data_IF_837671306474
#
_entry.id   IF_837671306474
#
_cell.length_a   1.000
_cell.length_b   1.000
_cell.length_c   1.000
_cell.angle_alpha   90.00
_cell.angle_beta   90.00
_cell.angle_gamma   90.00
#
_symmetry.space_group_name_H-M   'P 1'
#
loop_
_entity.id
_entity.type
_entity.pdbx_description
1 polymer ?
#
# COMPACT_ATOMS: atom_id res chain seq x y z
N UNK A 1 18.78 5.67 -22.10
CA UNK A 1 17.47 5.07 -21.37
C UNK A 1 16.56 6.37 -20.95
N UNK A 2 15.49 6.77 -21.61
CA UNK A 2 14.71 7.29 -20.82
C UNK A 2 14.26 6.93 -19.79
N UNK A 3 14.62 7.79 -18.36
CA UNK A 3 13.26 7.13 -17.12
C UNK A 3 12.71 7.31 -17.36
N UNK A 4 11.21 6.81 -18.44
CA UNK A 4 9.82 6.97 -18.17
C UNK A 4 9.28 8.38 -16.88
N UNK A 5 8.38 8.87 -17.00
CA UNK A 5 7.95 9.63 -15.34
C UNK A 5 7.35 8.49 -15.15
N UNK A 6 7.65 7.48 -13.90
CA UNK A 6 6.92 6.58 -12.99
C UNK A 6 6.55 6.88 -12.36
N UNK A 7 5.37 8.76 -12.42
CA UNK A 7 4.79 9.13 -11.51
C UNK A 7 3.25 8.72 -12.19
N UNK A 8 2.15 8.19 -10.95
CA UNK A 8 0.92 7.92 -11.52
C UNK A 8 0.25 8.90 -12.54
N UNK A 9 -0.30 8.64 -13.43
CA UNK A 9 -1.45 9.62 -14.44
C UNK A 9 -2.47 9.73 -13.62
N UNK A 10 -2.99 10.62 -14.10
CA UNK A 10 -3.71 11.75 -13.44
C UNK A 10 -5.21 10.63 -12.57
N UNK A 11 -5.61 9.88 -13.58
CA UNK A 11 -6.49 8.81 -13.25
C UNK A 11 -6.10 7.63 -12.08
N UNK A 12 -4.93 7.16 -12.50
CA UNK A 12 -4.54 6.23 -11.60
C UNK A 12 -4.31 7.21 -9.99
N UNK A 13 -3.77 8.18 -10.19
CA UNK A 13 -4.08 9.02 -8.48
C UNK A 13 -5.40 9.29 -8.19
N UNK A 14 -6.40 9.65 -9.02
CA UNK A 14 -7.47 9.90 -8.29
C UNK A 14 -8.09 8.58 -8.02
N UNK A 15 -8.28 7.23 -8.60
CA UNK A 15 -8.16 6.07 -8.15
C UNK A 15 -7.26 5.96 -6.57
N UNK A 16 -5.53 6.01 -6.55
CA UNK A 16 -5.19 5.81 -5.42
C UNK A 16 -6.26 6.86 -4.12
N UNK A 17 -6.28 7.47 -4.51
CA UNK A 17 -6.91 8.81 -3.67
C UNK A 17 -8.52 8.00 -3.03
N UNK A 18 -8.65 7.12 -3.66
CA UNK A 18 -10.47 7.08 -3.39
C UNK A 18 -10.37 5.71 -2.76
N UNK A 19 -9.00 4.85 -3.18
CA UNK A 19 -8.65 3.86 -2.42
C UNK A 19 -8.12 3.74 -1.04
N UNK A 20 -7.87 4.58 -0.69
CA UNK A 20 -6.84 4.71 0.38
C UNK A 20 -8.02 5.73 1.02
N UNK A 21 -8.95 6.22 1.32
CA UNK A 21 -10.47 6.43 1.63
C UNK A 21 -11.35 5.52 2.13
N UNK A 22 -11.83 4.76 1.50
CA UNK A 22 -11.71 3.24 1.80
C UNK A 22 -11.46 2.58 2.54
N UNK A 23 -9.60 2.59 2.50
CA UNK A 23 -8.50 1.89 3.54
C UNK A 23 -8.45 2.37 5.11
N UNK A 24 -8.50 4.23 4.92
CA UNK A 24 -8.67 4.67 5.88
C UNK A 24 -9.97 4.13 6.95
N UNK A 25 -11.62 3.92 6.29
CA UNK A 25 -12.52 3.73 6.91
C UNK A 25 -12.72 2.27 7.71
N UNK A 26 -11.57 1.70 7.10
CA UNK A 26 -11.76 -0.12 7.52
C UNK A 26 -11.19 -0.05 8.93
N UNK A 27 -9.94 1.60 9.42
CA UNK A 27 -9.54 1.43 10.63
C UNK A 27 -10.63 1.59 11.52
N UNK A 28 -11.17 1.35 12.49
CA UNK A 28 -11.98 1.60 13.90
C UNK A 28 -11.77 2.77 14.62
N UNK A 29 -11.96 3.84 14.60
CA UNK A 29 -11.52 4.82 15.71
C UNK A 29 -11.14 4.40 16.97
N UNK A 30 -12.38 3.49 17.48
CA UNK A 30 -11.76 3.08 18.62
C UNK A 30 -10.47 2.46 19.14
N UNK A 31 -10.69 1.97 17.96
CA UNK A 31 -8.94 1.03 18.32
C UNK A 31 -7.57 2.15 17.30
N UNK A 32 -7.76 2.56 16.75
CA UNK A 32 -7.07 3.42 16.44
C UNK A 32 -7.01 5.07 16.14
N UNK A 33 -5.90 5.53 15.63
CA UNK A 33 -5.62 7.00 15.29
C UNK A 33 -4.83 6.94 14.06
N UNK A 34 -5.67 7.55 13.09
CA UNK A 34 -4.71 8.28 11.86
C UNK A 34 -3.57 9.54 12.08
N UNK A 35 -2.48 9.14 12.64
CA UNK A 35 -1.50 10.35 12.71
C UNK A 35 -1.17 11.28 11.68
N UNK A 36 -1.52 10.96 10.76
CA UNK A 36 -0.52 11.39 9.31
C UNK A 36 -1.30 11.06 7.89
N UNK A 37 -2.06 12.13 7.46
CA UNK A 37 -2.73 12.12 5.67
C UNK A 37 -1.62 12.78 4.90
N UNK A 38 -1.52 12.40 3.90
CA UNK A 38 -0.16 12.84 2.83
C UNK A 38 0.00 13.98 2.88
N UNK A 39 1.66 13.93 3.14
CA UNK A 39 2.12 15.17 2.93
C UNK A 39 2.14 15.82 1.52
N UNK A 40 2.22 16.61 0.32
CA UNK A 40 2.62 16.82 -0.63
C UNK A 40 4.08 16.70 -0.68
N UNK A 41 5.31 15.75 -1.43
CA UNK A 41 6.62 16.10 -0.93
C UNK A 41 7.24 17.25 -1.26
N UNK A 42 7.48 17.94 -1.00
CA UNK A 42 8.46 18.83 -1.07
C UNK A 42 9.11 18.83 -2.49
N UNK A 43 9.39 20.57 -3.18
CA UNK A 43 9.79 20.14 -4.33
C UNK A 43 11.47 19.43 -4.57
N UNK A 44 11.97 19.02 -3.27
CA UNK A 44 12.92 18.11 -3.52
C UNK A 44 13.01 16.67 -2.72
N UNK A 45 11.99 16.37 -2.73
CA UNK A 45 11.43 15.16 -2.43
C UNK A 45 10.88 14.12 -4.03
N UNK A 46 11.41 13.95 -4.52
CA UNK A 46 10.97 12.92 -5.56
C UNK A 46 10.25 11.62 -5.26
N UNK A 47 10.34 10.92 -4.06
CA UNK A 47 9.77 9.82 -3.78
C UNK A 47 8.47 10.33 -2.68
N UNK A 48 7.56 9.70 -2.32
CA UNK A 48 6.45 9.68 -1.91
C UNK A 48 7.08 8.70 -0.64
N UNK A 49 6.08 9.48 0.89
CA UNK A 49 6.53 8.37 1.96
C UNK A 49 5.30 7.72 2.11
N UNK A 50 4.93 6.98 2.47
CA UNK A 50 3.88 5.74 2.92
C UNK A 50 2.38 6.70 3.04
N UNK A 51 1.22 6.41 2.78
CA UNK A 51 0.09 7.63 2.71
C UNK A 51 -0.35 7.40 3.72
N UNK A 52 -0.27 6.66 4.54
CA UNK A 52 -1.40 7.09 5.92
C UNK A 52 -0.07 6.05 7.39
N UNK A 53 0.03 6.79 8.31
CA UNK A 53 0.83 6.72 9.62
C UNK A 53 -0.43 6.73 10.56
N UNK A 54 -0.60 5.29 11.23
CA UNK A 54 -1.37 4.84 12.45
C UNK A 54 -1.11 3.95 13.50
N UNK A 55 -1.75 4.78 14.40
CA UNK A 55 -1.22 4.46 15.70
C UNK A 55 -2.26 3.05 16.22
N UNK A 56 -1.92 2.48 16.95
CA UNK A 56 -2.74 1.20 17.44
C UNK A 56 -3.00 1.87 19.25
N UNK A 57 -4.02 2.17 19.31
CA UNK A 57 -4.51 2.89 20.44
C UNK A 57 -3.55 2.64 21.62
N UNK A 58 -4.47 1.12 22.19
CA UNK A 58 -3.79 -0.30 23.13
C UNK A 58 -1.97 -0.19 23.58
N UNK A 59 -1.71 -0.11 22.64
CA UNK A 59 -0.15 -0.92 22.54
C UNK A 59 0.87 0.22 22.24
N UNK A 60 0.35 1.37 21.96
CA UNK A 60 0.70 2.82 21.30
C UNK A 60 1.99 1.92 20.09
N UNK A 61 1.60 1.15 19.59
CA UNK A 61 2.27 0.79 18.43
C UNK A 61 2.09 1.71 17.31
N UNK A 62 2.82 1.94 15.93
CA UNK A 62 2.57 2.63 14.77
C UNK A 62 2.96 1.77 14.11
N UNK A 63 2.34 1.44 13.32
CA UNK A 63 2.74 1.41 11.37
C UNK A 63 2.22 2.23 10.41
N UNK A 64 2.44 1.95 9.08
CA UNK A 64 2.49 2.65 8.22
C UNK A 64 2.48 1.64 6.55
N UNK A 65 0.97 2.62 6.04
CA UNK A 65 0.07 1.87 4.84
C UNK A 65 0.36 2.83 3.73
N UNK A 66 0.65 2.16 2.51
CA UNK A 66 0.77 2.56 1.03
C UNK A 66 -0.39 1.82 0.46
N UNK A 67 -1.00 2.83 -0.34
CA UNK A 67 -2.38 2.34 -0.92
C UNK A 67 -2.54 2.40 -2.56
N UNK A 68 -2.66 1.06 -2.85
CA UNK A 68 -2.15 1.30 -4.64
C UNK A 68 -3.31 0.62 -4.92
N UNK A 69 -4.67 0.75 -5.93
CA UNK A 69 -5.45 0.66 -6.81
C UNK A 69 -5.10 -0.02 -8.16
N UNK A 70 -4.89 -1.10 -8.69
CA UNK A 70 -5.15 -1.42 -9.83
C UNK A 70 -6.58 -1.95 -10.51
N UNK A 71 -6.67 -1.12 -11.84
CA UNK A 71 -7.43 -1.52 -12.66
C UNK A 71 -7.70 -3.01 -12.93
N UNK A 72 -6.57 -3.85 -13.48
CA UNK A 72 -6.78 -5.00 -12.82
C UNK A 72 -5.29 -6.06 -12.75
N UNK A 73 -5.03 -6.85 -12.86
CA UNK A 73 -3.54 -7.57 -12.49
C UNK A 73 -3.02 -7.02 -13.91
N UNK A 74 -1.48 -7.46 -14.23
CA UNK A 74 -0.58 -7.40 -15.28
C UNK A 74 -0.41 -9.12 -15.16
N UNK A 75 -0.01 -8.78 -16.83
CA UNK A 75 1.03 -10.30 -17.19
C UNK A 75 2.62 -9.96 -16.34
N UNK A 76 2.71 -10.75 -15.37
CA UNK A 76 4.39 -10.83 -14.73
C UNK A 76 5.09 -11.00 -15.74
N UNK A 77 6.05 -9.99 -16.38
CA UNK A 77 6.99 -10.74 -17.22
C UNK A 77 7.97 -11.80 -16.74
N UNK A 78 8.20 -11.86 -15.57
CA UNK A 78 9.24 -12.22 -14.83
C UNK A 78 8.89 -14.43 -14.59
N UNK A 79 7.10 -14.28 -14.71
CA UNK A 79 6.77 -14.87 -13.57
C UNK A 79 5.17 -15.68 -14.58
N UNK A 80 4.91 -15.40 -15.85
CA UNK A 80 4.63 -16.30 -17.03
C UNK A 80 2.98 -16.18 -15.91
N UNK A 81 2.23 -15.35 -14.93
CA UNK A 81 1.14 -15.33 -14.36
C UNK A 81 0.83 -14.15 -14.10
N UNK A 82 -0.56 -13.48 -13.66
CA UNK A 82 -0.99 -12.17 -13.13
C UNK A 82 -0.31 -12.02 -11.56
N UNK A 83 0.30 -10.94 -12.22
CA UNK A 83 1.29 -9.87 -10.94
C UNK A 83 0.25 -8.97 -10.43
N UNK A 84 0.65 -8.22 -9.48
CA UNK A 84 0.25 -6.80 -8.74
C UNK A 84 1.64 -6.21 -8.95
N UNK A 85 1.64 -5.02 -10.20
CA UNK A 85 2.14 -3.90 -10.46
C UNK A 85 2.24 -2.94 -9.30
N UNK A 86 3.12 -2.66 -8.33
CA UNK A 86 2.44 -2.07 -7.17
C UNK A 86 3.51 -0.63 -7.15
N UNK A 87 4.87 -0.90 -7.45
CA UNK A 87 5.36 0.38 -7.33
C UNK A 87 6.39 0.60 -8.13
N UNK A 88 7.04 1.53 -8.54
CA UNK A 88 8.69 1.89 -9.26
C UNK A 88 10.05 1.36 -7.93
N UNK A 89 11.13 0.61 -8.66
CA UNK A 89 11.58 0.08 -7.50
C UNK A 89 12.50 1.40 -6.94
N UNK A 90 12.76 2.32 -7.95
CA UNK A 90 13.32 3.27 -6.58
C UNK A 90 12.07 3.92 -5.58
N UNK A 91 10.85 4.11 -5.70
CA UNK A 91 9.54 4.18 -5.11
C UNK A 91 9.79 3.12 -3.94
N UNK A 92 10.13 2.00 -3.95
CA UNK A 92 10.18 0.65 -2.95
C UNK A 92 11.55 0.64 -2.15
N UNK A 93 12.48 1.37 -3.25
CA UNK A 93 13.32 1.54 -2.07
C UNK A 93 13.50 2.78 -1.59
N UNK A 94 12.83 3.70 -1.48
CA UNK A 94 12.38 4.66 -0.19
C UNK A 94 11.55 4.36 0.63
N UNK A 95 10.37 3.17 0.44
CA UNK A 95 10.01 2.87 1.46
C UNK A 95 10.81 1.99 2.77
N UNK A 96 11.53 1.14 1.73
CA UNK A 96 12.51 0.09 2.53
C UNK A 96 13.17 1.12 3.54
N UNK A 97 13.67 2.43 3.17
CA UNK A 97 14.59 3.52 3.77
C UNK A 97 13.51 3.40 4.57
N UNK A 98 12.71 4.01 4.73
CA UNK A 98 11.64 4.81 5.38
C UNK A 98 11.04 3.68 7.08
N UNK A 99 11.36 2.31 5.94
CA UNK A 99 10.38 1.27 7.22
C UNK A 99 11.89 1.18 8.10
N UNK A 100 13.18 1.30 8.03
CA UNK A 100 14.07 1.02 8.24
C UNK A 100 14.38 2.50 9.01
N UNK A 101 14.33 3.03 8.70
CA UNK A 101 14.79 4.19 9.30
C UNK A 101 14.07 5.03 10.47
N UNK A 102 12.81 4.71 10.20
CA UNK A 102 11.51 5.53 11.08
C UNK A 102 11.14 4.35 11.95
N UNK A 103 11.88 2.73 11.85
CA UNK A 103 11.39 1.77 13.15
C UNK A 103 10.26 1.25 12.67
N UNK A 104 9.59 1.78 11.77
CA UNK A 104 7.47 1.40 11.54
C UNK A 104 7.77 0.39 10.27
N UNK A 105 7.03 -0.35 10.94
CA UNK A 105 6.49 -1.68 10.04
C UNK A 105 5.63 -0.72 9.50
N UNK A 106 6.10 -1.61 7.43
CA UNK A 106 5.08 -0.27 6.49
C UNK A 106 4.27 -1.76 5.55
N UNK A 107 3.13 -1.55 5.99
CA UNK A 107 2.21 -2.74 5.10
C UNK A 107 1.68 -2.09 3.70
N UNK A 108 1.57 -2.61 2.21
CA UNK A 108 0.93 -1.92 1.18
C UNK A 108 -0.15 -3.11 0.69
N UNK A 109 -1.37 -2.46 1.28
CA UNK A 109 -2.39 -2.38 0.83
C UNK A 109 -3.20 -2.26 -0.54
N UNK A 110 -3.56 -3.53 -1.20
CA UNK A 110 -3.37 -3.61 -2.89
C UNK A 110 -5.08 -3.77 -2.80
N UNK A 111 -5.57 -2.98 -3.96
CA UNK A 111 -7.15 -2.57 -4.35
C UNK A 111 -6.93 -3.44 -6.12
N UNK A 112 -7.29 -3.85 -6.46
CA UNK A 112 -7.28 -4.90 -7.67
C UNK A 112 -8.81 -5.39 -7.80
N UNK A 113 -9.17 -5.02 -9.30
CA UNK A 113 -10.14 -5.22 -10.32
C UNK A 113 -11.43 -4.09 -9.74
N UNK A 114 -12.92 -3.70 -10.17
CA UNK A 114 -13.56 -3.17 -9.72
C UNK A 114 -13.52 -1.85 -9.59
N UNK A 115 -13.85 -1.33 -8.48
CA UNK A 115 -13.88 0.37 -8.63
C UNK A 115 -12.71 0.84 -7.28
N UNK A 116 -12.40 1.68 -7.41
CA UNK A 116 -11.61 2.03 -6.19
C UNK A 116 -11.43 2.13 -4.60
N UNK A 117 -13.22 2.30 -4.50
CA UNK A 117 -14.21 2.12 -2.97
C UNK A 117 -14.51 1.07 -3.08
N UNK A 118 -14.64 0.04 -3.93
CA UNK A 118 -15.12 -1.07 -3.96
C UNK A 118 -14.35 -2.45 -4.73
N UNK A 119 -13.09 -2.47 -4.54
CA UNK A 119 -12.42 -3.15 -5.43
C UNK A 119 -13.29 -5.17 -5.34
N UNK A 120 -12.63 -5.34 -6.09
CA UNK A 120 -13.30 -7.04 -6.08
C UNK A 120 -12.38 -7.89 -5.43
N UNK A 121 -10.96 -7.77 -5.51
CA UNK A 121 -9.46 -8.30 -4.44
C UNK A 121 -8.95 -7.26 -3.71
N UNK A 122 -8.51 -7.29 -2.82
CA UNK A 122 -7.84 -6.67 -1.85
C UNK A 122 -6.88 -7.53 -1.16
N UNK A 123 -5.34 -6.37 -0.81
CA UNK A 123 -4.15 -7.84 -0.08
C UNK A 123 -3.62 -6.60 0.87
N UNK A 124 -3.15 -7.78 2.20
CA UNK A 124 -2.56 -6.32 3.06
C UNK A 124 -1.56 -7.50 3.05
N UNK A 125 -0.34 -6.52 2.47
CA UNK A 125 0.95 -7.33 1.86
C UNK A 125 1.77 -6.79 2.81
N UNK A 126 3.10 -7.35 3.86
CA UNK A 126 4.12 -6.74 4.55
C UNK A 126 4.96 -6.26 3.42
N UNK A 127 5.54 -5.14 3.66
CA UNK A 127 6.60 -4.57 2.70
C UNK A 127 7.96 -4.96 2.28
N UNK A 128 8.11 -6.30 3.55
CA UNK A 128 9.55 -7.26 3.42
C UNK A 128 9.11 -8.13 2.37
N UNK A 129 7.64 -8.29 2.02
CA UNK A 129 7.10 -9.23 1.21
C UNK A 129 6.89 -8.71 -0.51
N UNK A 130 6.54 -7.66 -0.19
CA UNK A 130 6.44 -6.87 -1.48
C UNK A 130 8.20 -5.83 -1.91
N UNK A 131 8.63 -6.82 -2.44
CA UNK A 131 10.24 -6.35 -2.27
C UNK A 131 11.03 -5.79 -3.91
N UNK A 132 9.65 -6.73 -5.23
CA UNK A 132 9.65 -5.58 -6.32
C UNK A 132 8.71 -5.02 -6.64
N UNK A 133 8.39 -4.01 -7.90
CA UNK A 133 7.92 -3.49 -8.38
C UNK A 133 6.33 -4.66 -9.07
N UNK A 134 6.77 -5.59 -9.40
CA UNK A 134 5.90 -7.21 -9.63
C UNK A 134 5.56 -7.51 -8.20
N UNK A 135 4.42 -7.57 -7.77
CA UNK A 135 3.80 -9.09 -6.95
C UNK A 135 3.64 -10.04 -7.16
N UNK A 136 3.72 -11.32 -7.38
CA UNK A 136 3.31 -12.36 -7.51
C UNK A 136 2.66 -13.71 -6.87
N UNK A 137 1.47 -13.88 -8.00
CA UNK A 137 0.64 -14.89 -6.93
C UNK A 137 0.87 -15.56 -5.74
N UNK A 138 2.18 -16.25 -5.95
CA UNK A 138 2.91 -17.32 -4.84
C UNK A 138 3.03 -16.18 -3.20
N UNK A 139 3.39 -14.66 -3.76
CA UNK A 139 3.63 -14.04 -3.04
C UNK A 139 1.67 -13.05 -2.24
N UNK A 140 0.92 -12.80 -3.09
CA UNK A 140 -0.31 -11.89 -2.74
C UNK A 140 -1.33 -12.68 -2.17
N UNK A 141 -1.42 -14.35 -2.54
CA UNK A 141 -2.41 -15.09 -2.32
C UNK A 141 -2.11 -15.56 -0.93
N UNK A 142 -1.72 -15.35 -0.15
CA UNK A 142 -1.31 -15.61 1.35
C UNK A 142 -1.89 -14.48 2.08
N UNK A 143 -2.59 -13.01 1.51
CA UNK A 143 -2.62 -12.06 1.94
C UNK A 143 -3.87 -11.65 1.66
N UNK A 144 -4.79 -12.21 1.29
CA UNK A 144 -6.07 -11.64 0.92
C UNK A 144 -7.19 -11.17 2.03
N UNK A 145 -7.33 -9.90 2.02
CA UNK A 145 -8.10 -9.18 2.88
C UNK A 145 -9.50 -8.67 2.49
N UNK A 146 -10.37 -8.71 2.99
CA UNK A 146 -12.13 -8.46 2.65
C UNK A 146 -12.18 -7.12 2.73
N UNK A 147 -12.60 -6.81 1.77
CA UNK A 147 -13.34 -5.22 1.40
C UNK A 147 -13.68 -4.89 2.57
N UNK A 148 -14.64 -5.78 3.17
CA UNK A 148 -15.76 -4.86 4.25
C UNK A 148 -15.68 -5.42 5.46
N UNK A 149 -14.09 -5.65 5.68
CA UNK A 149 -13.85 -6.44 7.27
C UNK A 149 -13.07 -5.21 7.70
N UNK A 150 -12.92 -4.71 9.15
CA UNK A 150 -11.58 -3.96 9.59
C UNK A 150 -10.75 -4.33 9.61
N UNK A 151 -9.55 -3.61 9.94
CA UNK A 151 -8.60 -3.89 10.15
C UNK A 151 -7.98 -4.20 11.92
N UNK A 152 -6.96 -5.28 11.78
CA UNK A 152 -6.72 -5.84 13.46
C UNK A 152 -5.06 -5.91 12.99
N UNK A 153 -4.48 -5.17 14.28
CA UNK A 153 -3.16 -4.77 14.41
C UNK A 153 -2.98 -5.98 15.75
N UNK A 154 -2.12 -6.74 15.26
CA UNK A 154 -1.32 -7.85 16.53
C UNK A 154 -0.17 -8.60 15.84
N UNK A 155 0.58 -8.46 17.16
CA UNK A 155 2.15 -8.51 16.94
C UNK A 155 3.07 -8.99 15.86
N UNK A 156 2.78 -7.36 15.17
CA UNK A 156 3.53 -6.63 14.02
C UNK A 156 2.71 -7.12 12.93
N UNK A 157 1.83 -7.74 12.40
CA UNK A 157 0.76 -8.21 11.31
C UNK A 157 -0.39 -7.37 11.57
N UNK A 158 -0.87 -7.03 10.24
CA UNK A 158 -1.82 -6.57 10.12
C UNK A 158 -2.87 -7.09 9.23
N UNK A 159 -4.18 -7.28 9.59
CA UNK A 159 -4.69 -8.38 8.89
C UNK A 159 -6.48 -7.78 8.98
#
# INVERSE_FOLDING_TARGET
MRLEDDRPDETERRNNIKFERLVSGLFSPEHYAIERKPVTPAADQPYRDPDIIIKHKKSNQRFAVVCVFRQDFSQGQSVGSDVIRWSSPNQIKHYQDFQSSKKLPVFVVAGVKGFPDNPEHMYCIPLDSAKTPEIPPSVYGGHRKPVNKPFFYMNGKLK
#
